data_IF_737168559718
#
_entry.id   IF_737168559718
#
_cell.length_a   1.000
_cell.length_b   1.000
_cell.length_c   1.000
_cell.angle_alpha   90.00
_cell.angle_beta   90.00
_cell.angle_gamma   90.00
#
_symmetry.space_group_name_H-M   'P 1'
#
loop_
_entity.id
_entity.type
_entity.pdbx_description
1 polymer ?
#
# COMPACT_ATOMS: atom_id res chain seq x y z
N UNK A 1 69.64 -0.24 -18.39
CA UNK A 1 68.47 -0.78 -17.39
C UNK A 1 68.09 0.25 -17.04
N UNK A 2 66.38 0.43 -17.78
CA UNK A 2 65.17 1.65 -17.50
C UNK A 2 64.57 1.45 -17.65
N UNK A 3 63.46 1.39 -16.19
CA UNK A 3 62.17 0.51 -15.88
C UNK A 3 61.02 0.68 -16.27
N UNK A 4 60.11 -0.30 -16.04
CA UNK A 4 58.42 -0.26 -16.51
C UNK A 4 57.77 0.51 -16.05
N UNK A 5 57.83 1.60 -15.26
CA UNK A 5 56.92 2.52 -14.53
C UNK A 5 55.80 3.50 -15.31
N UNK A 6 56.06 3.79 -16.65
CA UNK A 6 54.84 4.39 -17.22
C UNK A 6 53.93 3.43 -17.20
N UNK A 7 53.85 2.46 -17.91
CA UNK A 7 53.28 1.23 -17.88
C UNK A 7 52.39 0.60 -17.04
N UNK A 8 52.43 0.51 -15.64
CA UNK A 8 51.95 0.40 -14.48
C UNK A 8 51.02 1.56 -14.26
N UNK A 9 51.88 2.72 -14.39
CA UNK A 9 50.68 3.89 -14.38
C UNK A 9 49.33 3.89 -15.24
N UNK A 10 49.93 3.78 -16.65
CA UNK A 10 48.45 4.01 -17.24
C UNK A 10 47.81 2.38 -17.29
N UNK A 11 48.15 1.63 -16.64
CA UNK A 11 47.12 0.23 -16.40
C UNK A 11 46.08 0.76 -15.08
N UNK A 12 46.97 1.64 -14.01
CA UNK A 12 46.46 1.99 -12.83
C UNK A 12 45.35 2.97 -13.71
N UNK A 13 45.08 3.79 -14.11
CA UNK A 13 44.57 4.89 -14.30
C UNK A 13 43.59 4.68 -15.23
N UNK A 14 43.61 3.64 -16.23
CA UNK A 14 42.71 3.10 -16.75
C UNK A 14 41.76 1.98 -16.10
N UNK A 15 41.98 1.17 -14.99
CA UNK A 15 41.34 0.41 -13.82
C UNK A 15 40.45 1.60 -12.91
N UNK A 16 40.95 2.66 -12.61
CA UNK A 16 40.20 3.63 -11.77
C UNK A 16 39.02 4.75 -12.62
N UNK A 17 39.40 4.59 -13.93
CA UNK A 17 38.31 4.76 -15.04
C UNK A 17 37.66 4.34 -15.38
N UNK A 18 37.43 2.59 -15.31
CA UNK A 18 36.76 1.89 -15.91
C UNK A 18 35.98 1.17 -14.78
N UNK A 19 36.22 1.72 -13.36
CA UNK A 19 35.69 1.71 -11.96
C UNK A 19 34.46 2.70 -11.72
N UNK A 20 35.09 3.90 -12.14
CA UNK A 20 34.41 5.29 -11.76
C UNK A 20 32.94 4.98 -13.14
N UNK A 21 33.26 4.29 -14.24
CA UNK A 21 32.23 4.28 -15.21
C UNK A 21 30.97 3.18 -14.73
N UNK A 22 31.50 2.27 -14.12
CA UNK A 22 31.27 1.45 -13.41
C UNK A 22 30.32 1.41 -12.66
N UNK A 23 30.89 2.26 -11.31
CA UNK A 23 29.94 2.97 -10.25
C UNK A 23 29.13 4.23 -10.78
N UNK A 24 28.96 4.54 -11.88
CA UNK A 24 28.00 5.55 -12.36
C UNK A 24 26.72 4.85 -13.34
N UNK A 25 26.83 3.45 -14.01
CA UNK A 25 26.25 2.73 -14.48
C UNK A 25 25.42 2.00 -13.09
N UNK A 26 25.68 1.47 -12.17
CA UNK A 26 24.89 1.28 -10.63
C UNK A 26 24.16 2.03 -10.41
N UNK A 27 24.36 3.52 -10.00
CA UNK A 27 23.94 4.85 -9.32
C UNK A 27 22.63 5.00 -10.21
N UNK A 28 23.37 5.09 -11.65
CA UNK A 28 21.81 5.35 -12.32
C UNK A 28 20.77 4.06 -12.51
N UNK A 29 20.84 2.98 -11.92
CA UNK A 29 19.66 1.86 -12.04
C UNK A 29 18.80 2.16 -10.94
N UNK A 30 18.70 2.96 -9.72
CA UNK A 30 18.22 3.54 -8.94
C UNK A 30 16.99 4.68 -9.68
N UNK A 31 15.57 3.73 -10.52
CA UNK A 31 14.87 4.94 -10.56
C UNK A 31 13.96 5.10 -9.74
N UNK A 32 13.14 6.27 -9.18
CA UNK A 32 11.84 6.57 -8.62
C UNK A 32 11.07 7.16 -9.33
N UNK A 33 9.74 5.98 -9.79
CA UNK A 33 8.92 6.89 -10.75
C UNK A 33 7.49 6.88 -9.99
N UNK A 34 7.06 8.42 -9.87
CA UNK A 34 5.63 8.38 -9.58
C UNK A 34 4.57 7.89 -10.12
N UNK A 35 3.85 6.96 -9.06
CA UNK A 35 2.53 6.57 -10.16
C UNK A 35 1.38 7.07 -10.79
N UNK A 36 1.56 8.49 -10.63
CA UNK A 36 0.48 9.36 -11.37
C UNK A 36 1.44 10.37 -12.43
N UNK A 37 2.91 10.01 -12.68
CA UNK A 37 3.64 10.87 -13.83
C UNK A 37 3.47 9.88 -15.15
N UNK A 38 3.39 10.98 -15.92
CA UNK A 38 2.72 10.93 -17.72
C UNK A 38 4.12 10.59 -18.59
N UNK A 39 5.66 10.36 -18.26
CA UNK A 39 6.72 10.33 -18.98
C UNK A 39 6.73 9.11 -17.79
N UNK A 40 7.03 8.07 -19.06
CA UNK A 40 7.40 6.67 -18.89
C UNK A 40 9.21 6.21 -19.72
N UNK A 41 9.67 7.71 -18.63
CA UNK A 41 11.16 7.62 -19.53
C UNK A 41 11.90 8.13 -18.14
N UNK A 42 13.78 7.38 -18.47
CA UNK A 42 14.41 7.75 -17.25
C UNK A 42 15.23 9.14 -17.67
N UNK A 43 14.36 9.60 -16.56
CA UNK A 43 14.65 11.63 -16.19
C UNK A 43 12.92 12.39 -16.21
N UNK A 44 12.08 11.08 -15.71
CA UNK A 44 10.90 11.71 -14.46
C UNK A 44 11.00 12.57 -14.08
N UNK A 45 11.32 13.93 -13.92
CA UNK A 45 11.73 15.15 -13.09
C UNK A 45 10.87 15.15 -12.30
N UNK A 46 10.87 15.08 -10.27
CA UNK A 46 10.06 14.99 -9.37
C UNK A 46 9.70 16.69 -9.94
N UNK A 47 8.10 16.23 -10.51
CA UNK A 47 7.49 17.71 -10.64
C UNK A 47 6.60 17.79 -12.26
N UNK A 48 7.30 16.21 -12.95
CA UNK A 48 6.46 16.46 -14.09
C UNK A 48 4.53 16.13 -13.88
N UNK A 49 3.87 16.82 -14.73
CA UNK A 49 2.36 16.75 -15.09
C UNK A 49 2.01 15.41 -14.78
N UNK A 50 0.78 15.83 -13.74
CA UNK A 50 -0.02 14.68 -13.46
C UNK A 50 -0.29 14.19 -14.20
N UNK A 51 -0.55 12.94 -15.50
CA UNK A 51 -1.75 12.53 -16.62
C UNK A 51 -2.89 13.24 -15.61
N UNK A 52 -4.16 13.98 -16.18
CA UNK A 52 -5.06 14.15 -16.19
C UNK A 52 -6.31 13.04 -16.26
N UNK A 53 -5.71 12.19 -17.00
CA UNK A 53 -6.27 10.77 -17.66
C UNK A 53 -6.67 9.58 -16.12
N UNK A 54 -5.15 9.72 -15.54
CA UNK A 54 -5.13 8.67 -14.89
C UNK A 54 -6.01 9.35 -13.78
N UNK A 55 -6.25 10.58 -13.20
CA UNK A 55 -7.32 10.64 -12.13
C UNK A 55 -8.77 10.68 -12.41
N UNK A 56 -9.02 10.99 -13.60
CA UNK A 56 -10.13 10.47 -14.39
C UNK A 56 -10.76 9.10 -14.04
N UNK A 57 -9.89 8.54 -15.34
CA UNK A 57 -9.59 7.06 -14.98
C UNK A 57 -10.77 6.75 -13.52
N UNK A 58 -9.53 6.70 -12.85
CA UNK A 58 -9.47 6.58 -10.98
C UNK A 58 -11.20 7.13 -10.49
N UNK A 59 -11.48 8.13 -10.56
CA UNK A 59 -12.62 8.94 -10.64
C UNK A 59 -13.82 8.30 -10.53
N UNK A 60 -13.64 7.54 -11.48
CA UNK A 60 -14.96 7.15 -12.69
C UNK A 60 -14.97 5.39 -12.08
N UNK A 61 -14.37 4.91 -11.43
CA UNK A 61 -14.47 3.81 -10.13
C UNK A 61 -15.92 4.07 -9.50
N UNK A 62 -16.51 3.18 -9.49
CA UNK A 62 -18.02 3.33 -8.18
C UNK A 62 -17.57 2.29 -7.27
N UNK A 63 -17.91 1.83 -6.30
CA UNK A 63 -17.30 0.70 -4.95
C UNK A 63 -18.59 0.48 -4.64
N UNK A 64 -19.17 -1.02 -4.93
CA UNK A 64 -20.63 -1.68 -4.59
C UNK A 64 -20.58 -1.42 -3.11
N UNK A 65 -21.94 -1.21 -2.67
CA UNK A 65 -22.55 -1.31 -1.16
C UNK A 65 -21.96 -2.03 -0.15
N UNK A 66 -21.70 -2.19 0.82
CA UNK A 66 -20.81 -2.46 1.82
C UNK A 66 -22.07 -2.99 2.93
N UNK A 67 -22.27 -3.92 3.24
CA UNK A 67 -23.82 -4.72 4.51
C UNK A 67 -22.62 -4.26 6.04
N UNK A 68 -21.29 -3.73 5.96
CA UNK A 68 -21.45 -4.04 7.60
C UNK A 68 -20.11 -2.37 8.07
N UNK A 69 -20.72 -2.00 9.12
CA UNK A 69 -19.56 -0.95 10.02
C UNK A 69 -17.92 -0.92 8.69
N UNK A 70 -17.20 -1.57 9.38
CA UNK A 70 -15.79 -2.18 8.31
C UNK A 70 -16.05 -2.10 7.27
N UNK A 71 -16.68 -2.66 6.36
CA UNK A 71 -16.96 -2.78 5.21
C UNK A 71 -17.51 -1.22 4.34
N UNK A 72 -18.33 -0.55 5.39
CA UNK A 72 -18.83 1.26 4.96
C UNK A 72 -17.07 2.06 5.32
N UNK A 73 -16.58 1.18 6.65
CA UNK A 73 -15.72 2.62 6.73
C UNK A 73 -14.14 2.52 5.83
N UNK A 74 -14.08 1.08 4.82
CA UNK A 74 -13.14 0.82 3.82
C UNK A 74 -13.83 1.79 2.73
N UNK A 75 -15.25 1.09 2.92
CA UNK A 75 -16.05 1.74 0.71
C UNK A 75 -15.55 3.53 1.18
N UNK A 76 -16.01 4.44 2.33
CA UNK A 76 -15.69 5.89 2.14
C UNK A 76 -14.20 6.04 2.18
N UNK A 77 -13.56 5.67 2.25
CA UNK A 77 -12.02 5.69 2.28
C UNK A 77 -11.66 5.53 0.80
N UNK A 78 -11.89 4.43 0.13
CA UNK A 78 -11.59 3.94 -0.77
C UNK A 78 -12.44 5.32 -1.75
N UNK A 79 -13.80 5.72 -1.98
CA UNK A 79 -14.38 6.72 -2.70
C UNK A 79 -13.55 7.94 -2.45
N UNK A 80 -13.60 8.72 -1.36
CA UNK A 80 -12.49 9.59 -1.07
C UNK A 80 -11.13 9.74 -1.92
N UNK A 81 -10.49 8.00 -1.76
CA UNK A 81 -9.05 7.75 -2.32
C UNK A 81 -9.06 8.44 -4.09
N UNK A 82 -10.49 7.68 -4.59
CA UNK A 82 -10.43 7.95 -5.98
C UNK A 82 -10.89 9.11 -6.60
N UNK A 83 -12.21 9.62 -5.77
CA UNK A 83 -12.34 11.13 -6.29
C UNK A 83 -11.86 12.08 -5.57
N UNK A 84 -11.06 12.38 -4.64
CA UNK A 84 -9.90 13.21 -3.97
C UNK A 84 -11.72 14.14 -3.26
N UNK A 85 -12.81 13.10 -2.53
CA UNK A 85 -13.50 13.82 -1.99
C UNK A 85 -14.96 14.83 -2.82
N UNK A 86 -14.84 14.57 -4.37
CA UNK A 86 -15.84 14.83 -5.06
C UNK A 86 -17.22 13.90 -4.75
N UNK A 87 -17.01 12.83 -4.18
CA UNK A 87 -17.88 11.59 -4.30
C UNK A 87 -17.90 10.51 -4.85
N UNK A 88 -19.25 9.85 -5.21
CA UNK A 88 -19.53 8.74 -6.27
C UNK A 88 -19.35 9.55 -7.45
N UNK A 89 -18.87 8.74 -8.99
CA UNK A 89 -19.43 9.29 -10.01
C UNK A 89 -20.53 8.63 -10.58
N UNK A 90 -21.43 9.70 -10.86
CA UNK A 90 -22.91 9.67 -11.31
C UNK A 90 -22.85 8.36 -13.09
N UNK A 91 -22.40 8.29 -13.40
CA UNK A 91 -21.68 7.83 -14.73
C UNK A 91 -20.34 6.68 -14.39
N UNK A 92 -20.05 5.36 -13.53
CA UNK A 92 -18.96 4.91 -13.65
C UNK A 92 -18.74 4.33 -14.72
N UNK A 93 -17.69 4.08 -15.18
CA UNK A 93 -16.88 3.28 -16.15
C UNK A 93 -16.82 2.04 -15.90
N UNK A 94 -16.62 2.26 -14.23
CA UNK A 94 -15.67 0.66 -13.56
C UNK A 94 -16.65 0.93 -12.49
N UNK A 95 -16.79 -0.29 -12.14
CA UNK A 95 -17.35 -1.17 -10.40
C UNK A 95 -16.37 -1.83 -10.01
N UNK A 96 -16.08 -1.78 -8.72
CA UNK A 96 -14.75 -2.20 -7.54
C UNK A 96 -16.04 -3.11 -6.93
N UNK A 97 -15.41 -4.35 -7.18
CA UNK A 97 -16.65 -5.35 -5.71
C UNK A 97 -15.69 -5.66 -4.57
N UNK A 98 -15.79 -5.82 -3.19
CA UNK A 98 -14.81 -6.07 -2.36
C UNK A 98 -15.50 -7.58 -1.47
N UNK A 99 -14.46 -8.33 -1.22
CA UNK A 99 -14.94 -9.26 -0.36
C UNK A 99 -13.99 -8.69 0.75
N UNK A 100 -14.81 -8.51 2.20
CA UNK A 100 -13.87 -8.14 3.05
C UNK A 100 -13.80 -9.24 4.18
N UNK A 101 -12.87 -9.72 4.76
CA UNK A 101 -12.96 -10.07 6.44
C UNK A 101 -11.85 -9.52 7.11
N UNK A 102 -12.56 -9.47 8.23
CA UNK A 102 -11.79 -9.07 9.60
C UNK A 102 -11.46 -10.10 10.82
N UNK A 103 -10.56 -9.85 11.29
CA UNK A 103 -10.51 -11.17 12.46
C UNK A 103 -9.74 -10.27 13.76
N UNK A 104 -9.97 -10.70 14.90
CA UNK A 104 -8.76 -9.83 15.96
C UNK A 104 -8.53 -11.40 16.25
N UNK A 105 -7.27 -11.15 16.74
CA UNK A 105 -6.55 -12.33 17.62
C UNK A 105 -6.14 -11.63 18.91
N UNK A 106 -5.28 -12.21 19.55
CA UNK A 106 -4.38 -12.13 20.64
C UNK A 106 -2.97 -12.00 20.37
N UNK A 107 -2.08 -11.22 20.55
CA UNK A 107 -0.93 -11.15 20.10
C UNK A 107 0.24 -11.70 21.02
N UNK A 108 0.74 -11.02 22.41
CA UNK A 108 1.13 -11.39 23.71
C UNK A 108 -0.07 -11.56 24.71
N UNK A 109 0.46 -12.43 25.46
CA UNK A 109 -0.30 -13.00 27.01
C UNK A 109 0.87 -12.61 27.86
N UNK A 110 0.69 -11.78 28.69
CA UNK A 110 1.46 -11.50 30.13
C UNK A 110 0.85 -12.16 31.41
N UNK A 111 1.79 -12.57 32.23
CA UNK A 111 0.80 -13.15 33.21
C UNK A 111 1.01 -12.00 34.10
N UNK A 112 -0.15 -12.11 34.79
CA UNK A 112 -0.96 -10.57 35.58
C UNK A 112 -0.19 -10.51 37.02
N UNK A 113 -0.25 -12.04 37.75
CA UNK A 113 0.78 -11.93 38.93
C UNK A 113 -0.22 -11.84 40.03
N UNK A 114 -1.78 -12.05 39.37
CA UNK A 114 -2.77 -11.99 40.38
C UNK A 114 -3.16 -13.45 40.47
N UNK A 115 -3.29 -13.53 42.34
CA UNK A 115 -2.77 -14.47 42.85
C UNK A 115 -4.06 -15.66 42.35
N UNK A 116 -4.80 -15.03 41.96
CA UNK A 116 -6.64 -15.40 41.51
C UNK A 116 -6.45 -15.98 40.24
N UNK A 117 -5.42 -15.76 39.22
CA UNK A 117 -6.00 -15.95 37.84
C UNK A 117 -4.54 -16.13 36.89
N UNK A 118 -4.37 -17.10 37.33
CA UNK A 118 -3.01 -18.03 36.55
C UNK A 118 -2.70 -18.03 35.25
N UNK A 119 -3.85 -17.82 34.90
CA UNK A 119 -3.84 -18.42 32.80
C UNK A 119 -3.30 -17.22 31.95
N UNK A 120 -2.38 -15.70 32.50
CA UNK A 120 -2.45 -15.21 31.84
C UNK A 120 -3.34 -14.90 30.87
N UNK A 121 -3.32 -13.10 30.63
CA UNK A 121 -4.39 -11.95 30.01
C UNK A 121 -3.68 -11.78 28.51
N UNK A 122 -4.53 -11.62 27.35
CA UNK A 122 -3.41 -10.92 26.86
C UNK A 122 -3.36 -9.53 26.74
N UNK A 123 -2.39 -8.82 26.49
CA UNK A 123 -1.89 -7.62 26.88
C UNK A 123 -1.90 -6.90 25.78
N UNK A 124 -1.55 -7.73 24.60
CA UNK A 124 -1.74 -6.95 23.29
C UNK A 124 -2.66 -8.49 22.66
N UNK A 125 -3.38 -6.91 21.08
CA UNK A 125 -4.37 -7.84 20.04
C UNK A 125 -3.95 -7.04 18.48
N UNK A 126 -3.93 -8.01 17.43
CA UNK A 126 -4.23 -7.47 16.47
C UNK A 126 -5.24 -7.70 15.51
N UNK A 127 -5.97 -6.88 15.10
CA UNK A 127 -6.81 -6.75 14.22
C UNK A 127 -6.53 -7.59 12.76
N UNK A 128 -6.60 -8.32 12.31
CA UNK A 128 -6.23 -8.48 10.64
C UNK A 128 -7.34 -7.99 9.99
N UNK A 129 -6.66 -7.61 8.94
CA UNK A 129 -8.10 -7.37 8.06
C UNK A 129 -7.75 -7.79 6.32
N UNK A 130 -8.69 -8.44 5.60
CA UNK A 130 -8.24 -8.64 4.07
C UNK A 130 -9.22 -8.19 3.44
N UNK A 131 -9.32 -8.15 2.04
CA UNK A 131 -10.11 -7.84 1.26
C UNK A 131 -9.37 -8.29 -0.28
N UNK A 132 -10.48 -8.89 -0.76
CA UNK A 132 -10.83 -9.76 -2.04
C UNK A 132 -10.80 -8.80 -2.92
N UNK A 133 -10.50 -7.86 -3.71
CA UNK A 133 -11.48 -7.51 -4.95
C UNK A 133 -11.17 -7.53 -6.16
N UNK A 134 -12.06 -6.81 -6.86
CA UNK A 134 -12.85 -7.42 -8.58
C UNK A 134 -12.51 -6.06 -8.59
N UNK A 135 -12.57 -5.18 -9.77
CA UNK A 135 -12.52 -4.02 -10.58
C UNK A 135 -13.38 -4.83 -12.19
N UNK A 136 -14.28 -5.00 -12.70
CA UNK A 136 -14.92 -4.54 -13.65
C UNK A 136 -14.90 -3.82 -14.56
N UNK A 137 -14.99 -3.63 -15.83
CA UNK A 137 -15.75 -2.76 -16.55
C UNK A 137 -17.30 -2.61 -16.67
N UNK A 138 -17.63 -1.71 -17.38
CA UNK A 138 -19.17 -1.10 -18.27
C UNK A 138 -19.95 -2.55 -18.25
N UNK A 139 -19.07 -3.40 -19.02
CA UNK A 139 -19.45 -4.45 -19.66
C UNK A 139 -19.91 -5.75 -18.88
N UNK A 140 -19.14 -5.39 -16.90
CA UNK A 140 -18.98 -7.14 -16.72
C UNK A 140 -17.98 -7.39 -16.24
N UNK A 141 -17.15 -7.31 -17.36
CA UNK A 141 -15.88 -8.17 -17.89
C UNK A 141 -14.68 -7.91 -16.55
N UNK A 142 -14.24 -8.91 -15.69
CA UNK A 142 -13.34 -8.56 -15.36
C UNK A 142 -11.75 -7.87 -15.51
N UNK A 143 -11.26 -6.88 -15.09
CA UNK A 143 -10.35 -6.20 -15.48
C UNK A 143 -9.39 -6.54 -14.84
N UNK A 144 -9.33 -6.65 -13.20
CA UNK A 144 -8.31 -6.97 -12.47
C UNK A 144 -9.25 -7.44 -11.10
N UNK A 145 -8.12 -8.34 -10.43
CA UNK A 145 -8.57 -9.04 -9.36
C UNK A 145 -7.32 -8.89 -8.53
N UNK A 146 -7.57 -9.07 -7.24
CA UNK A 146 -5.97 -9.39 -6.07
C UNK A 146 -7.00 -9.53 -5.02
N UNK A 147 -5.85 -9.60 -3.89
CA UNK A 147 -6.16 -9.37 -2.69
C UNK A 147 -5.41 -8.85 -1.83
N UNK A 148 -5.69 -8.15 -0.75
CA UNK A 148 -4.74 -7.22 0.09
C UNK A 148 -4.94 -7.82 1.36
N UNK A 149 -4.06 -7.52 2.52
CA UNK A 149 -3.90 -8.08 3.96
C UNK A 149 -3.59 -7.08 4.69
N UNK A 150 -3.77 -6.60 5.96
CA UNK A 150 -3.42 -5.28 6.72
C UNK A 150 -3.48 -6.09 8.33
N UNK A 151 -2.74 -5.11 9.21
CA UNK A 151 -2.60 -5.68 10.54
C UNK A 151 -2.39 -4.70 11.67
N UNK A 152 -3.51 -4.14 12.38
CA UNK A 152 -3.49 -3.29 13.22
C UNK A 152 -3.29 -3.54 14.61
N UNK A 153 -2.46 -3.43 15.31
CA UNK A 153 -2.24 -3.88 16.86
C UNK A 153 -2.67 -3.06 17.55
N UNK A 154 -3.23 -3.25 19.06
CA UNK A 154 -3.90 -2.49 19.88
C UNK A 154 -3.39 -3.10 21.64
N UNK A 155 -3.22 -2.09 22.47
CA UNK A 155 -2.96 -2.79 23.82
C UNK A 155 -4.27 -2.80 24.54
N UNK A 156 -4.43 -4.44 25.14
CA UNK A 156 -5.65 -4.82 25.79
C UNK A 156 -5.36 -4.46 27.36
N UNK A 157 -5.70 -3.09 27.56
CA UNK A 157 -5.98 -2.54 29.65
C UNK A 157 -7.03 -3.62 30.02
N UNK A 158 -6.44 -3.83 31.05
CA UNK A 158 -7.51 -3.98 31.76
C UNK A 158 -9.02 -3.58 32.07
N UNK A 159 -9.54 -2.72 31.77
CA UNK A 159 -10.42 -1.85 31.93
C UNK A 159 -11.36 -2.10 30.69
N UNK A 160 -12.37 -3.29 30.72
CA UNK A 160 -12.99 -3.71 29.49
C UNK A 160 -13.48 -2.13 28.54
N UNK A 161 -13.96 -1.46 29.29
CA UNK A 161 -14.43 -0.45 28.03
C UNK A 161 -13.07 0.47 27.62
N UNK A 162 -11.92 0.39 28.02
CA UNK A 162 -11.10 1.27 27.45
C UNK A 162 -10.15 0.23 26.44
N UNK A 163 -10.32 -1.18 26.33
CA UNK A 163 -9.98 -2.51 25.53
C UNK A 163 -10.83 -2.46 24.33
N UNK A 164 -11.96 -2.35 24.80
CA UNK A 164 -13.09 -2.50 23.51
C UNK A 164 -12.77 -0.79 22.62
N UNK A 165 -12.51 0.04 23.12
CA UNK A 165 -12.37 1.32 22.82
C UNK A 165 -10.51 1.11 21.45
N UNK A 166 -9.63 -0.03 22.19
CA UNK A 166 -8.96 0.06 21.68
C UNK A 166 -8.60 -0.86 20.20
N UNK A 167 -9.30 -1.84 20.40
CA UNK A 167 -9.85 -2.97 19.66
C UNK A 167 -10.91 -2.09 18.36
N UNK A 168 -11.54 -0.97 18.81
CA UNK A 168 -11.81 -0.04 17.47
C UNK A 168 -11.25 1.06 17.19
N UNK A 169 -10.45 1.43 17.57
CA UNK A 169 -9.45 2.04 16.93
C UNK A 169 -8.11 1.19 15.86
N UNK A 170 -7.90 0.24 16.34
CA UNK A 170 -7.55 -0.78 15.30
C UNK A 170 -8.11 -0.79 14.44
N UNK A 171 -9.65 -1.47 14.42
CA UNK A 171 -10.12 -1.77 13.47
C UNK A 171 -10.26 -0.53 12.20
N UNK A 172 -10.67 0.64 12.95
CA UNK A 172 -10.89 2.09 12.14
C UNK A 172 -9.28 1.96 11.16
N UNK A 173 -8.43 1.96 11.88
CA UNK A 173 -7.02 2.18 11.07
C UNK A 173 -6.73 1.00 10.21
N UNK A 174 -6.99 -0.09 10.59
CA UNK A 174 -7.08 -1.45 8.96
C UNK A 174 -7.76 -1.45 8.04
N UNK A 175 -8.93 -0.79 8.74
CA UNK A 175 -9.59 -0.18 7.62
C UNK A 175 -9.23 0.64 6.37
N UNK A 176 -8.51 1.23 7.23
CA UNK A 176 -7.66 3.08 6.23
C UNK A 176 -6.43 2.23 5.47
N UNK A 177 -6.08 1.76 5.79
CA UNK A 177 -4.67 1.25 5.58
C UNK A 177 -5.17 0.50 4.40
N UNK A 178 -5.93 -0.86 4.83
CA UNK A 178 -6.89 -1.80 3.81
C UNK A 178 -7.22 -0.41 2.46
N UNK A 179 -7.97 0.15 2.47
CA UNK A 179 -8.01 0.54 1.31
C UNK A 179 -7.08 1.39 0.64
N UNK A 180 -6.45 1.66 1.32
CA UNK A 180 -4.87 2.51 0.75
C UNK A 180 -4.31 1.35 -0.08
N UNK A 181 -3.95 0.41 0.25
CA UNK A 181 -3.47 -1.10 -0.25
C UNK A 181 -4.29 -1.23 -1.59
N UNK A 182 -5.12 -1.43 -1.48
CA UNK A 182 -6.81 -1.39 -2.65
C UNK A 182 -6.53 -0.78 -3.81
N UNK A 183 -6.47 0.69 -3.00
CA UNK A 183 -6.46 1.47 -4.05
C UNK A 183 -5.28 1.64 -4.67
N UNK A 184 -4.00 1.41 -4.25
CA UNK A 184 -2.45 1.71 -5.19
C UNK A 184 -2.63 0.10 -5.51
N UNK A 185 -3.12 -1.13 -5.59
CA UNK A 185 -3.27 -2.44 -6.33
C UNK A 185 -4.02 -1.52 -7.59
N UNK A 186 -5.16 -1.29 -7.41
CA UNK A 186 -6.42 -0.70 -8.40
C UNK A 186 -5.51 0.33 -9.52
N UNK A 187 -4.83 1.39 -8.73
CA UNK A 187 -3.99 2.06 -9.66
C UNK A 187 -3.26 1.81 -10.84
N UNK A 188 -2.04 0.97 -9.56
CA UNK A 188 -1.13 0.18 -10.50
C UNK A 188 -1.53 -0.78 -11.43
N UNK A 189 -2.55 -1.17 -11.68
CA UNK A 189 -2.92 -2.07 -12.84
C UNK A 189 -4.35 -1.46 -13.83
N UNK A 190 -4.60 -0.24 -13.61
CA UNK A 190 -4.93 0.67 -14.46
C UNK A 190 -4.11 1.42 -14.78
N UNK A 191 -2.62 1.60 -14.79
CA UNK A 191 -2.07 2.50 -15.57
C UNK A 191 -1.42 1.58 -16.55
N UNK A 192 -1.92 0.26 -16.30
CA UNK A 192 -1.15 -0.85 -17.74
C UNK A 192 -2.36 -0.74 -18.44
N UNK A 193 -3.76 -0.43 -18.40
CA UNK A 193 -4.76 -0.70 -19.59
C UNK A 193 -4.81 0.65 -20.35
#
# INVERSE_FOLDING_TARGET
MSLPDRFLSAIKAFCIGFFALGAAVLIAGCSVQPLYSSNHGAGSAIGGSVTPDMRTKLASIAIDPAGDIFGQEVRNELIFLFSGGAGEPANPAYRLSLGLSTNTIAAVSVDIGDQTDRTGRPSAGIVKATSNFVLRDKDGKPLATGSRMVAASFDRPRQEFANLRAERDARERAAKELAQQVYLAVALKMSKL
#
